data_IF_548672409669
#
_entry.id   IF_548672409669
#
_cell.length_a   1.000
_cell.length_b   1.000
_cell.length_c   1.000
_cell.angle_alpha   90.00
_cell.angle_beta   90.00
_cell.angle_gamma   90.00
#
_symmetry.space_group_name_H-M   'P 1'
#
loop_
_entity.id
_entity.type
_entity.pdbx_description
1 polymer ?
#
# COMPACT_ATOMS: atom_id res chain seq x y z
N UNK A 1 10.50 2.70 -7.93
CA UNK A 1 10.43 1.09 -7.14
C UNK A 1 10.38 0.39 -8.24
N UNK A 2 10.36 -0.69 -8.19
CA UNK A 2 11.00 -2.18 -9.13
C UNK A 2 9.98 -3.50 -8.52
N UNK A 3 9.30 -3.83 -9.89
CA UNK A 3 8.09 -4.78 -9.54
C UNK A 3 9.23 -5.95 -9.12
N UNK A 4 10.46 -6.45 -9.60
CA UNK A 4 11.30 -7.72 -9.36
C UNK A 4 11.15 -7.75 -8.03
N UNK A 5 11.68 -6.68 -7.10
CA UNK A 5 11.57 -6.17 -5.78
C UNK A 5 10.41 -6.69 -4.98
N UNK A 6 9.23 -6.58 -5.75
CA UNK A 6 7.68 -6.58 -5.13
C UNK A 6 7.31 -7.72 -4.59
N UNK A 7 7.35 -8.43 -5.83
CA UNK A 7 7.31 -10.33 -5.84
C UNK A 7 8.07 -10.70 -5.56
N UNK A 8 9.87 -10.80 -5.09
CA UNK A 8 10.02 -11.64 -3.98
C UNK A 8 9.73 -11.07 -2.58
N UNK A 9 9.58 -9.62 -2.36
CA UNK A 9 8.95 -9.11 -0.86
C UNK A 9 7.73 -9.64 -0.26
N UNK A 10 7.06 -9.73 -1.64
CA UNK A 10 5.59 -10.41 -0.84
C UNK A 10 5.41 -11.76 -0.88
N UNK A 11 6.46 -12.66 -1.17
CA UNK A 11 6.71 -14.23 -1.30
C UNK A 11 7.27 -14.36 -0.32
N UNK A 12 7.96 -13.64 0.46
CA UNK A 12 8.64 -13.98 1.75
C UNK A 12 7.73 -13.99 2.95
N UNK A 13 7.49 -14.83 3.29
CA UNK A 13 6.57 -14.92 4.43
C UNK A 13 7.30 -14.92 5.76
N UNK A 14 8.44 -14.99 5.96
CA UNK A 14 9.73 -14.74 6.90
C UNK A 14 9.73 -13.18 7.25
N UNK A 15 9.50 -12.34 6.38
CA UNK A 15 9.25 -10.85 6.60
C UNK A 15 8.12 -10.18 6.96
N UNK A 16 6.74 -11.60 7.18
CA UNK A 16 5.59 -11.12 7.28
C UNK A 16 5.20 -11.89 9.23
N UNK A 17 5.86 -12.77 9.41
CA UNK A 17 4.89 -13.97 10.17
C UNK A 17 5.47 -13.31 11.26
N UNK A 18 5.95 -12.67 11.96
CA UNK A 18 5.72 -11.68 13.21
C UNK A 18 5.84 -10.83 13.37
N UNK A 19 5.20 -9.72 12.44
CA UNK A 19 4.65 -8.62 12.48
C UNK A 19 3.31 -7.95 12.88
N UNK A 20 3.04 -7.86 14.08
CA UNK A 20 1.28 -7.72 14.63
C UNK A 20 1.17 -6.27 14.21
N UNK A 21 1.09 -6.01 13.11
CA UNK A 21 0.96 -4.63 12.67
C UNK A 21 -0.49 -4.01 12.79
N UNK A 22 -0.67 -3.13 13.47
CA UNK A 22 -2.14 -2.21 13.35
C UNK A 22 -2.38 -1.85 11.82
N UNK A 23 -3.31 -1.80 11.50
CA UNK A 23 -3.53 -1.92 9.58
C UNK A 23 -3.81 -0.25 9.38
N UNK A 24 -3.96 -0.63 7.82
CA UNK A 24 -3.96 0.76 7.23
C UNK A 24 -5.45 1.20 7.60
N UNK A 25 -5.17 2.20 8.19
CA UNK A 25 -6.60 3.32 8.46
C UNK A 25 -7.20 4.48 7.62
N UNK A 26 -6.42 5.00 6.52
CA UNK A 26 -6.49 5.30 5.84
C UNK A 26 -5.87 5.31 4.75
N UNK A 27 -6.06 5.60 3.13
CA UNK A 27 -5.58 5.91 1.94
C UNK A 27 -5.83 6.95 1.31
N UNK A 28 -5.45 8.25 0.34
CA UNK A 28 -6.21 9.07 -0.29
C UNK A 28 -5.19 9.23 -1.47
N UNK A 29 -5.83 9.55 -2.58
CA UNK A 29 -5.48 9.82 -3.94
C UNK A 29 -4.69 11.32 -3.68
N UNK A 30 -3.97 11.62 -3.74
CA UNK A 30 -3.25 12.99 -4.13
C UNK A 30 -2.82 13.03 -5.20
N UNK A 31 -2.63 12.52 -6.38
CA UNK A 31 -2.24 12.85 -7.83
C UNK A 31 -1.80 12.21 -8.46
N UNK A 32 -1.58 12.03 -9.41
CA UNK A 32 -1.11 10.91 -10.47
C UNK A 32 -1.49 9.55 -10.38
N UNK A 33 -0.16 8.87 -9.49
CA UNK A 33 -0.26 7.61 -9.21
C UNK A 33 0.31 7.55 -7.56
N UNK A 34 -0.17 8.61 -6.76
CA UNK A 34 0.93 8.98 -5.64
C UNK A 34 -0.95 8.75 -4.81
N UNK A 35 -0.12 7.88 -3.30
CA UNK A 35 -0.85 8.06 -2.30
C UNK A 35 -0.56 8.46 -1.15
N UNK A 36 -1.12 9.19 -0.87
CA UNK A 36 -1.31 9.67 0.64
C UNK A 36 -1.67 8.33 1.72
N UNK A 37 -0.88 7.73 3.05
CA UNK A 37 -1.37 6.67 3.39
C UNK A 37 -1.03 6.93 5.14
N UNK A 38 -2.45 6.33 5.86
CA UNK A 38 -2.24 6.38 7.36
C UNK A 38 -2.25 4.78 8.13
N UNK A 39 -1.25 4.88 8.89
CA UNK A 39 -0.97 3.38 9.30
C UNK A 39 -1.48 4.12 10.71
N UNK A 40 -1.75 2.88 11.68
CA UNK A 40 -2.19 2.94 13.01
C UNK A 40 -0.86 2.98 13.72
N UNK A 41 -0.54 3.44 14.74
CA UNK A 41 0.40 3.43 16.05
C UNK A 41 -0.20 2.96 17.21
N UNK A 42 0.52 2.77 18.00
CA UNK A 42 0.08 2.74 19.52
C UNK A 42 -0.89 3.53 19.98
N UNK A 43 -0.25 4.77 20.13
CA UNK A 43 -1.21 5.90 20.80
C UNK A 43 -1.27 7.23 19.63
N UNK A 44 -0.67 6.73 18.01
CA UNK A 44 -0.71 7.65 17.10
C UNK A 44 -1.19 7.39 15.75
N UNK A 45 -0.33 7.77 14.23
CA UNK A 45 -0.15 7.64 13.44
C UNK A 45 0.58 8.11 12.79
N UNK A 46 1.57 7.15 12.09
CA UNK A 46 2.19 7.15 10.70
C UNK A 46 1.76 7.15 9.28
N UNK A 47 2.38 8.45 8.78
CA UNK A 47 1.80 8.84 7.85
C UNK A 47 2.89 9.29 6.54
N UNK A 48 2.60 8.60 5.34
CA UNK A 48 2.98 8.36 4.29
C UNK A 48 2.77 8.76 2.66
N UNK A 49 3.57 9.16 1.92
CA UNK A 49 3.30 9.62 0.89
C UNK A 49 4.37 8.37 -0.15
N UNK A 50 3.60 7.96 -1.01
CA UNK A 50 3.94 6.64 -1.69
C UNK A 50 3.54 6.93 -3.07
N UNK A 51 4.61 6.79 -4.04
CA UNK A 51 4.46 7.27 -5.87
C UNK A 51 4.51 5.72 -6.45
N UNK A 52 3.27 5.20 -6.85
CA UNK A 52 3.17 4.18 -7.73
C UNK A 52 3.49 3.82 -9.17
N UNK A 53 3.80 5.21 -9.90
CA UNK A 53 3.73 5.31 -11.31
C UNK A 53 4.55 4.40 -11.73
N UNK A 54 6.23 4.60 -11.04
CA UNK A 54 7.19 3.20 -11.66
C UNK A 54 6.63 2.10 -11.25
N UNK A 55 5.49 1.51 -10.52
CA UNK A 55 5.23 0.27 -10.21
C UNK A 55 4.21 -0.21 -11.32
N UNK A 56 3.18 0.91 -11.49
CA UNK A 56 1.97 0.84 -12.42
C UNK A 56 2.29 0.79 -13.82
N UNK A 57 3.38 1.76 -13.70
CA UNK A 57 3.61 2.50 -15.56
C UNK A 57 4.78 1.99 -15.86
N UNK A 58 5.54 2.56 -15.29
CA UNK A 58 7.62 2.15 -16.05
C UNK A 58 7.41 0.41 -15.98
N UNK A 59 7.28 -0.06 -14.98
CA UNK A 59 7.55 -1.37 -15.00
C UNK A 59 6.56 -2.65 -15.34
N UNK A 60 6.76 -3.69 -15.47
CA UNK A 60 5.03 -5.01 -15.52
C UNK A 60 4.80 -4.65 -14.18
N UNK A 61 3.41 -4.39 -13.73
CA UNK A 61 2.78 -4.60 -12.74
C UNK A 61 2.10 -5.79 -12.26
N UNK A 62 2.45 -6.99 -13.02
CA UNK A 62 1.87 -7.99 -12.75
C UNK A 62 0.50 -8.58 -13.29
N UNK A 63 -0.30 -8.63 -12.95
CA UNK A 63 -1.54 -9.02 -13.19
C UNK A 63 -2.55 -8.18 -12.31
N UNK A 64 -2.23 -8.55 -11.15
CA UNK A 64 -3.02 -7.85 -10.48
C UNK A 64 -2.99 -6.02 -10.39
N UNK A 65 -2.07 -5.85 -10.77
CA UNK A 65 -2.10 -4.14 -10.74
C UNK A 65 -2.21 -3.35 -11.79
N UNK A 66 -2.13 -4.50 -12.87
CA UNK A 66 -2.54 -3.92 -14.72
C UNK A 66 -3.68 -3.41 -14.22
N UNK A 67 -4.76 -3.66 -13.90
CA UNK A 67 -6.05 -2.91 -14.30
C UNK A 67 -6.09 -2.05 -13.48
N UNK A 68 -4.80 -1.36 -12.54
CA UNK A 68 -4.49 -0.10 -11.74
C UNK A 68 -4.07 0.78 -12.70
N UNK A 69 -3.75 0.47 -13.85
CA UNK A 69 -3.56 1.77 -15.12
C UNK A 69 -4.50 2.37 -15.83
N UNK A 70 -5.71 2.16 -15.27
CA UNK A 70 -6.77 3.02 -15.34
C UNK A 70 -6.99 3.73 -13.82
N UNK A 71 -6.81 5.25 -14.45
CA UNK A 71 -6.26 6.33 -13.74
C UNK A 71 -7.85 6.87 -12.63
N UNK A 72 -9.03 6.67 -13.12
CA UNK A 72 -10.13 6.15 -12.69
C UNK A 72 -10.60 5.18 -11.64
N UNK A 73 -9.79 4.04 -11.47
CA UNK A 73 -9.98 3.26 -10.91
C UNK A 73 -8.47 3.69 -9.86
N UNK A 74 -7.60 3.80 -10.03
CA UNK A 74 -6.89 3.88 -9.01
C UNK A 74 -7.14 5.03 -7.81
N UNK A 75 -8.05 6.31 -8.19
CA UNK A 75 -8.31 7.07 -7.28
C UNK A 75 -9.43 6.64 -6.55
N UNK A 76 -10.11 5.05 -6.80
CA UNK A 76 -10.93 4.85 -5.79
C UNK A 76 -10.08 3.73 -4.81
N UNK A 77 -9.19 3.95 -4.23
CA UNK A 77 -8.38 3.63 -3.29
C UNK A 77 -9.13 3.41 -2.08
N UNK A 78 -9.04 2.65 -1.04
CA UNK A 78 -10.02 2.57 0.42
C UNK A 78 -8.80 2.09 1.07
N UNK A 79 -8.65 2.77 2.29
CA UNK A 79 -7.52 1.93 3.54
C UNK A 79 -8.87 1.64 4.33
N UNK A 80 -8.84 0.56 4.56
CA UNK A 80 -9.47 -0.79 5.50
C UNK A 80 -9.24 -1.40 6.16
N UNK A 81 -8.02 -1.16 6.86
CA UNK A 81 -7.28 -2.66 7.53
C UNK A 81 -5.96 -3.09 6.38
N UNK A 82 -6.31 -2.69 4.96
CA UNK A 82 -5.38 -2.74 3.88
C UNK A 82 -5.48 -1.60 2.83
N UNK A 83 -5.17 -1.73 1.91
CA UNK A 83 -5.30 -1.38 1.10
C UNK A 83 -5.60 -1.36 -0.16
N UNK A 84 -7.02 -1.20 -0.75
CA UNK A 84 -8.24 -1.71 -1.47
C UNK A 84 -8.41 -0.80 -2.56
N UNK A 85 -8.67 -1.45 -3.79
CA UNK A 85 -9.55 -1.02 -4.89
C UNK A 85 -10.53 -2.13 -5.07
N UNK A 86 -11.72 -1.59 -4.79
CA UNK A 86 -12.74 -2.66 -4.87
C UNK A 86 -13.13 -2.92 -6.40
N UNK A 87 -14.16 -3.77 -6.87
CA UNK A 87 -14.35 -4.01 -8.09
C UNK A 87 -15.07 -2.78 -8.81
N UNK A 88 -14.67 -2.16 -9.75
CA UNK A 88 -15.03 -1.21 -10.26
C UNK A 88 -16.49 -1.26 -10.97
N UNK A 89 -17.10 -2.37 -11.27
CA UNK A 89 -18.37 -2.07 -11.96
C UNK A 89 -19.46 -3.09 -10.47
N UNK A 90 -19.24 -3.13 -9.57
CA UNK A 90 -20.53 -3.75 -9.07
C UNK A 90 -20.01 -2.92 -7.07
N UNK A 91 -18.66 -2.43 -7.02
CA UNK A 91 -18.00 -1.48 -5.67
C UNK A 91 -18.58 -2.71 -4.38
N UNK A 92 -17.73 -3.63 -4.39
CA UNK A 92 -17.76 -4.73 -4.20
C UNK A 92 -16.53 -5.09 -4.11
N UNK A 93 -16.01 -5.86 -2.55
CA UNK A 93 -15.22 -6.69 -2.35
C UNK A 93 -15.21 -7.85 -3.26
N UNK A 94 -14.96 -8.33 -4.21
CA UNK A 94 -15.18 -9.42 -4.88
C UNK A 94 -13.88 -10.18 -5.07
N UNK A 95 -13.48 -11.37 -6.34
CA UNK A 95 -13.16 -11.36 -6.89
C UNK A 95 -12.02 -10.79 -8.17
N UNK A 96 -12.73 -9.47 -8.47
CA UNK A 96 -11.57 -8.43 -9.19
C UNK A 96 -11.65 -7.40 -8.30
N UNK A 97 -11.45 -7.45 -6.76
CA UNK A 97 -10.81 -6.12 -6.15
C UNK A 97 -9.65 -6.48 -6.25
N UNK A 98 -8.76 -5.71 -5.61
CA UNK A 98 -7.30 -5.36 -5.70
C UNK A 98 -6.78 -5.45 -4.10
N UNK A 99 -6.23 -6.21 -2.87
CA UNK A 99 -6.11 -5.69 -1.91
C UNK A 99 -4.28 -5.93 -1.91
N UNK A 100 -3.94 -5.12 -0.63
CA UNK A 100 -2.55 -5.15 -0.92
C UNK A 100 -2.08 -5.12 1.17
N UNK A 101 -1.95 -6.16 1.44
CA UNK A 101 -2.27 -6.81 2.86
C UNK A 101 -1.16 -4.69 3.71
N UNK A 102 -1.27 -4.47 4.69
CA UNK A 102 -0.67 -3.17 5.82
C UNK A 102 0.82 -3.49 5.46
N UNK A 103 1.36 -4.75 5.67
CA UNK A 103 3.38 -4.94 6.27
C UNK A 103 3.52 -4.57 5.08
N UNK A 104 2.93 -4.86 3.57
CA UNK A 104 3.57 -5.12 2.23
C UNK A 104 3.82 -3.39 2.47
N UNK A 105 2.14 -2.84 1.88
CA UNK A 105 2.59 -1.78 1.73
C UNK A 105 3.19 -0.53 2.88
N UNK A 106 3.37 -0.62 3.92
CA UNK A 106 4.33 -0.17 5.28
C UNK A 106 5.42 -0.54 4.74
N UNK A 107 6.27 -1.25 4.37
CA UNK A 107 7.32 -1.63 3.74
C UNK A 107 7.70 -1.09 3.06
N UNK A 108 7.06 -0.54 1.49
CA UNK A 108 7.64 0.30 0.56
C UNK A 108 7.40 1.50 1.01
N UNK A 109 6.48 2.09 2.01
CA UNK A 109 6.84 3.31 2.45
C UNK A 109 7.90 3.80 3.11
N UNK A 110 8.24 2.42 3.89
CA UNK A 110 9.61 2.97 4.63
C UNK A 110 11.11 3.06 3.56
N UNK A 111 10.93 2.18 2.50
CA UNK A 111 11.48 2.07 1.76
C UNK A 111 12.21 2.93 0.60
N UNK A 112 10.51 3.77 0.09
CA UNK A 112 10.33 4.26 -1.15
C UNK A 112 9.84 5.52 -0.91
N UNK A 113 9.23 5.03 0.25
CA UNK A 113 7.93 6.68 0.44
C UNK A 113 8.35 7.59 1.08
N UNK A 114 7.48 9.22 0.76
CA UNK A 114 8.72 10.06 1.51
C UNK A 114 7.21 9.80 2.59
N UNK A 115 8.19 10.23 3.95
CA UNK A 115 8.17 10.24 5.08
C UNK A 115 7.11 11.64 5.37
N UNK A 116 6.08 11.93 6.04
CA UNK A 116 5.58 13.30 6.26
C UNK A 116 5.35 12.95 7.83
N UNK A 117 4.81 11.94 8.59
CA UNK A 117 4.64 11.91 9.95
C UNK A 117 5.55 10.32 10.23
N UNK A 118 5.98 9.97 11.26
CA UNK A 118 6.58 8.78 11.54
C UNK A 118 6.50 8.89 12.85
N UNK A 119 6.08 7.73 13.36
CA UNK A 119 6.24 7.65 15.05
C UNK A 119 7.03 6.42 15.19
N UNK A 120 8.39 6.80 15.57
CA UNK A 120 9.58 5.93 15.97
C UNK A 120 9.09 5.38 17.15
N UNK A 121 9.30 3.99 16.40
CA UNK A 121 9.21 2.49 17.66
C UNK A 121 9.56 3.22 19.02
N UNK A 122 9.27 2.66 19.99
CA UNK A 122 10.12 3.41 21.51
C UNK A 122 11.20 2.43 21.09
N UNK A 123 12.39 3.20 21.72
CA UNK A 123 13.87 2.42 21.53
C UNK A 123 13.60 1.16 22.84
N UNK A 124 13.80 0.25 22.46
CA UNK A 124 13.75 -1.45 23.22
C UNK A 124 14.83 -1.20 23.73
N UNK A 125 14.99 -0.51 25.49
CA UNK A 125 15.74 -0.55 26.57
C UNK A 125 15.91 -1.56 27.07
#
# INVERSE_FOLDING_TARGET
>A
MKWKEWEVVANDEILWRDREEKGLLKAEYIGDYKLRLWFEEELDVSIYELDFYPLIVEDNPGGVFERLKDKRRFQLVEGDYALIWLNPETGLYDEQAIDVAPECIRFFCEKYGKKLKVVEPAATA
#
